data_IF_654722825761
#
_entry.id   IF_654722825761
#
_cell.length_a   1.000
_cell.length_b   1.000
_cell.length_c   1.000
_cell.angle_alpha   90.00
_cell.angle_beta   90.00
_cell.angle_gamma   90.00
#
_symmetry.space_group_name_H-M   'P 1'
#
loop_
_entity.id
_entity.type
_entity.pdbx_description
1 polymer ?
#
# COMPACT_ATOMS: atom_id res chain seq x y z
N UNK A 1 3.04 -10.33 6.30
CA UNK A 1 2.62 -10.10 4.87
C UNK A 1 3.98 -9.26 4.24
N UNK A 2 4.58 -8.26 4.63
CA UNK A 2 5.82 -8.03 4.20
C UNK A 2 7.23 -8.15 4.08
N UNK A 3 7.26 -9.29 5.22
CA UNK A 3 8.62 -10.39 4.93
C UNK A 3 8.63 -11.60 3.91
N UNK A 4 7.01 -11.75 3.78
CA UNK A 4 6.79 -13.02 2.31
C UNK A 4 7.19 -12.25 1.04
N UNK A 5 6.82 -10.83 1.17
CA UNK A 5 7.28 -9.88 -0.13
C UNK A 5 8.67 -9.82 -0.24
N UNK A 6 9.37 -9.18 0.52
CA UNK A 6 10.90 -8.43 1.12
C UNK A 6 11.53 -10.36 0.12
N UNK A 7 10.80 -11.36 0.30
CA UNK A 7 11.11 -12.83 0.26
C UNK A 7 10.99 -12.86 -1.49
N UNK A 8 9.82 -12.41 -2.09
CA UNK A 8 9.98 -12.62 -3.40
C UNK A 8 11.06 -11.75 -4.21
N UNK A 9 11.55 -11.20 -3.96
CA UNK A 9 12.50 -9.60 -4.40
C UNK A 9 11.97 -8.65 -4.78
N UNK A 10 10.91 -8.39 -4.65
CA UNK A 10 10.38 -7.15 -4.96
C UNK A 10 11.04 -5.73 -3.41
N UNK A 11 11.30 -4.45 -4.19
CA UNK A 11 11.86 -3.78 -3.08
C UNK A 11 10.57 -3.52 -2.22
N UNK A 12 10.55 -3.49 -0.99
CA UNK A 12 9.16 -3.12 0.00
C UNK A 12 9.87 -1.52 0.66
N UNK A 13 9.26 -0.13 0.17
CA UNK A 13 9.62 1.02 0.63
C UNK A 13 8.53 1.79 1.52
N UNK A 14 8.99 2.90 2.15
CA UNK A 14 7.69 3.35 2.98
C UNK A 14 6.92 3.70 2.58
N UNK A 15 5.87 4.50 2.62
CA UNK A 15 5.18 5.28 1.43
C UNK A 15 5.72 6.95 1.19
N UNK A 16 5.46 6.90 0.13
CA UNK A 16 5.66 8.12 -0.91
C UNK A 16 5.19 9.35 -0.83
N UNK A 17 4.37 9.49 -0.45
CA UNK A 17 3.25 10.71 0.16
C UNK A 17 1.84 10.03 0.81
N UNK A 18 1.17 11.37 1.28
CA UNK A 18 0.33 11.09 2.35
C UNK A 18 0.77 11.69 3.64
N UNK A 19 0.23 12.19 4.88
CA UNK A 19 0.55 11.90 6.23
C UNK A 19 1.87 11.13 6.83
N UNK A 20 1.69 9.79 6.36
CA UNK A 20 2.68 8.40 6.99
C UNK A 20 3.83 8.03 5.89
N UNK A 21 3.82 9.41 5.07
CA UNK A 21 5.59 9.53 4.00
C UNK A 21 6.83 9.34 4.79
N UNK A 22 7.27 8.00 4.33
CA UNK A 22 8.60 8.48 4.76
C UNK A 22 8.73 7.23 6.37
N UNK A 23 7.12 7.08 6.95
CA UNK A 23 7.11 6.24 8.33
C UNK A 23 7.05 4.95 8.06
N UNK A 24 8.24 4.06 8.86
CA UNK A 24 8.47 2.83 8.80
C UNK A 24 7.24 2.02 8.97
N UNK A 25 6.71 0.60 8.25
CA UNK A 25 6.04 -0.51 8.70
C UNK A 25 6.11 -0.48 10.21
N UNK A 26 7.05 -0.60 10.68
CA UNK A 26 7.46 -1.37 12.14
C UNK A 26 6.90 0.37 13.30
N UNK A 27 6.30 1.54 12.30
CA UNK A 27 6.05 2.75 13.32
C UNK A 27 4.87 2.80 13.29
N UNK A 28 3.68 1.53 12.49
CA UNK A 28 2.62 2.41 12.15
C UNK A 28 2.72 2.90 10.73
N UNK A 29 3.44 3.04 10.01
CA UNK A 29 3.49 3.57 8.46
C UNK A 29 3.16 2.31 7.39
N UNK A 30 2.66 3.04 6.32
CA UNK A 30 2.25 2.06 4.77
C UNK A 30 3.60 1.64 4.40
N UNK A 31 3.32 0.62 3.39
CA UNK A 31 4.61 0.27 2.29
C UNK A 31 4.09 0.52 0.77
N UNK A 32 4.68 0.41 0.42
CA UNK A 32 4.43 0.52 -1.18
C UNK A 32 5.55 -0.58 -2.19
N UNK A 33 5.63 -1.33 -2.66
CA UNK A 33 6.14 -2.16 -3.96
C UNK A 33 5.69 -1.23 -5.46
N UNK A 34 6.73 -1.38 -6.12
CA UNK A 34 6.88 -1.38 -7.44
C UNK A 34 6.92 -2.40 -8.35
N UNK A 35 6.05 -2.65 -9.09
CA UNK A 35 6.02 -4.42 -10.01
C UNK A 35 5.80 -4.20 -11.87
N UNK A 36 5.89 -4.62 -12.19
CA UNK A 36 5.55 -4.52 -14.05
C UNK A 36 6.04 -3.66 -14.10
N UNK A 37 6.94 -2.32 -14.21
CA UNK A 37 7.32 -0.71 -14.57
C UNK A 37 6.47 -0.10 -13.62
N UNK A 38 4.89 0.08 -14.36
CA UNK A 38 4.24 0.75 -13.86
C UNK A 38 3.35 0.37 -12.92
N UNK A 39 3.33 -0.49 -12.46
CA UNK A 39 2.59 -1.07 -11.23
C UNK A 39 3.01 -0.73 -9.80
N UNK A 40 2.10 -0.66 -9.13
CA UNK A 40 2.39 -0.20 -7.92
C UNK A 40 1.25 -0.72 -6.86
N UNK A 41 2.03 -1.26 -5.67
CA UNK A 41 0.88 -2.00 -4.56
C UNK A 41 1.62 -1.25 -3.38
N UNK A 42 0.34 -0.46 -2.85
CA UNK A 42 0.33 0.22 -1.62
C UNK A 42 -0.39 -0.38 -0.64
N UNK A 43 -0.03 -0.67 0.90
CA UNK A 43 -0.98 -0.66 1.59
C UNK A 43 -0.80 0.85 2.63
N UNK A 44 -1.87 0.65 3.25
CA UNK A 44 -2.58 2.18 3.69
C UNK A 44 -2.64 1.85 5.20
N UNK A 45 -2.29 2.13 6.06
CA UNK A 45 -2.87 1.61 7.64
C UNK A 45 -3.69 2.23 8.21
N UNK A 46 -4.66 1.87 9.25
CA UNK A 46 -5.64 2.82 9.21
C UNK A 46 -5.90 4.02 9.87
N UNK A 47 -3.94 3.95 10.75
CA UNK A 47 -3.82 5.23 11.16
C UNK A 47 -3.48 6.57 10.47
N UNK A 48 -4.30 7.58 10.52
CA UNK A 48 -4.22 8.89 9.72
C UNK A 48 -5.25 8.06 8.28
N UNK A 49 -5.36 7.38 8.15
CA UNK A 49 -6.95 6.87 7.17
C UNK A 49 -8.25 7.83 7.09
N UNK A 50 -8.43 8.57 6.07
CA UNK A 50 -9.59 9.20 5.75
C UNK A 50 -10.96 8.70 5.49
N UNK A 51 -10.36 6.98 5.00
CA UNK A 51 -11.07 6.24 4.51
C UNK A 51 -11.99 5.12 5.05
N UNK A 52 -11.68 5.57 6.58
CA UNK A 52 -12.17 4.59 7.48
C UNK A 52 -11.45 3.02 7.20
N UNK A 53 -9.96 2.87 7.93
CA UNK A 53 -9.86 1.57 8.23
C UNK A 53 -8.60 1.61 7.46
N UNK A 54 -7.75 0.44 7.16
CA UNK A 54 -6.46 0.25 6.70
C UNK A 54 -6.97 -0.10 5.25
N UNK A 55 -6.38 0.02 4.42
CA UNK A 55 -6.94 -1.19 3.09
C UNK A 55 -5.31 -1.00 2.22
N UNK A 56 -5.54 -1.89 0.65
CA UNK A 56 -4.99 -1.94 -0.21
C UNK A 56 -5.32 -1.20 -1.25
N UNK A 57 -4.28 -0.39 -1.84
CA UNK A 57 -4.27 0.44 -3.08
C UNK A 57 -3.34 -0.26 -4.48
N UNK A 58 -3.78 -0.76 -5.03
CA UNK A 58 -3.50 -1.46 -6.48
C UNK A 58 -3.31 -1.02 -7.95
N UNK A 59 -2.37 -0.17 -8.61
CA UNK A 59 -2.22 0.83 -9.71
C UNK A 59 -1.36 -0.07 -10.70
N UNK A 60 -2.00 -0.15 -11.94
CA UNK A 60 -1.42 -0.68 -13.02
C UNK A 60 -1.63 0.31 -13.92
N UNK A 61 -0.59 1.37 -14.52
CA UNK A 61 -0.59 2.48 -15.72
C UNK A 61 -2.07 3.46 -14.83
N UNK A 62 -2.89 3.90 -16.31
CA UNK A 62 -3.74 4.58 -15.55
C UNK A 62 -4.77 3.88 -14.59
N UNK A 63 -4.83 2.68 -14.45
CA UNK A 63 -5.72 1.75 -13.56
C UNK A 63 -5.72 1.65 -12.12
N UNK A 64 -6.51 2.35 -11.11
CA UNK A 64 -6.52 2.32 -9.62
C UNK A 64 -7.74 1.94 -8.69
N UNK A 65 -7.23 0.93 -8.19
CA UNK A 65 -8.47 0.07 -7.54
C UNK A 65 -7.38 -0.05 -5.73
N UNK A 66 -8.97 0.20 -4.96
CA UNK A 66 -8.90 0.01 -3.48
C UNK A 66 -9.31 -1.10 -3.17
N UNK A 67 -8.91 -1.46 -2.21
CA UNK A 67 -9.48 -3.16 -1.50
C UNK A 67 -9.50 -2.79 0.32
N UNK A 68 -10.32 -3.16 0.56
CA UNK A 68 -10.24 -3.43 2.08
C UNK A 68 -9.04 -4.18 2.75
N UNK A 69 -9.41 -4.27 3.95
CA UNK A 69 -8.45 -5.73 4.18
C UNK A 69 -8.95 -7.03 4.32
N UNK A 70 -10.54 -7.30 3.43
CA UNK A 70 -10.67 -8.69 3.12
C UNK A 70 -10.74 -8.52 1.55
N UNK A 71 -10.15 -8.02 1.02
CA UNK A 71 -10.00 -7.95 -0.33
C UNK A 71 -11.28 -7.15 -1.21
N UNK A 72 -12.38 -6.81 -0.67
CA UNK A 72 -13.32 -6.10 -1.46
C UNK A 72 -13.29 -5.05 -2.12
N UNK A 73 -13.73 -4.39 -2.88
CA UNK A 73 -13.63 -3.31 -3.64
C UNK A 73 -14.43 -2.09 -2.78
N UNK A 74 -13.13 -0.85 -2.68
CA UNK A 74 -13.69 0.06 -1.93
C UNK A 74 -13.85 1.16 -3.26
N UNK A 75 -15.35 0.90 -2.89
CA UNK A 75 -15.47 2.28 -4.05
C UNK A 75 -15.02 3.28 -3.50
N UNK A 76 -15.00 4.33 -4.50
CA UNK A 76 -14.17 6.19 -3.95
C UNK A 76 -15.59 6.67 -3.44
#
# INVERSE_FOLDING_TARGET
MRTAIEQTGYEVKPLGRGGLKGVSFEDGGGYRINYGGDGIFQYHPEKGSHHGGAYWKVKNGEKEARYDMDGNIKKQ
#
